data_IF_421802309643
#
_entry.id   IF_421802309643
#
_cell.length_a   1.000
_cell.length_b   1.000
_cell.length_c   1.000
_cell.angle_alpha   90.00
_cell.angle_beta   90.00
_cell.angle_gamma   90.00
#
_symmetry.space_group_name_H-M   'P 1'
#
loop_
_entity.id
_entity.type
_entity.pdbx_description
1 polymer ?
#
# COMPACT_ATOMS: atom_id res chain seq x y z
N UNK A 1 -1.75 -3.53 -33.38
CA UNK A 1 -0.40 -3.25 -33.21
C UNK A 1 -0.75 -2.95 -31.21
N UNK A 2 -0.83 -3.71 -30.30
CA UNK A 2 -0.51 -3.35 -29.26
C UNK A 2 0.78 -3.51 -28.54
N UNK A 3 1.34 -2.08 -28.54
CA UNK A 3 2.52 -1.86 -27.58
C UNK A 3 2.16 -2.96 -26.07
N UNK A 4 2.68 -3.70 -26.06
CA UNK A 4 2.59 -4.49 -24.28
C UNK A 4 4.09 -3.62 -23.73
N UNK A 5 3.35 -2.52 -23.21
CA UNK A 5 4.25 -2.01 -21.54
C UNK A 5 5.41 -3.16 -21.12
N UNK A 6 6.25 -2.92 -21.22
CA UNK A 6 7.10 -3.91 -20.03
C UNK A 6 6.12 -4.21 -18.98
N UNK A 7 6.82 -5.57 -18.78
CA UNK A 7 5.76 -6.35 -17.15
C UNK A 7 5.90 -5.64 -15.95
N UNK A 8 7.55 -4.96 -15.87
CA UNK A 8 7.50 -3.96 -14.67
C UNK A 8 6.72 -2.84 -14.47
N UNK A 9 6.59 -2.27 -15.53
CA UNK A 9 5.72 -1.09 -15.54
C UNK A 9 4.50 -0.89 -15.53
N UNK A 10 3.88 -1.67 -16.36
CA UNK A 10 2.40 -2.63 -16.00
C UNK A 10 2.12 -2.64 -14.38
N UNK A 11 3.26 -3.61 -13.80
CA UNK A 11 2.87 -3.56 -12.42
C UNK A 11 2.72 -2.08 -11.27
N UNK A 12 3.95 -1.28 -11.81
CA UNK A 12 4.07 0.04 -11.24
C UNK A 12 2.63 0.99 -11.20
N UNK A 13 1.94 0.66 -12.82
CA UNK A 13 0.78 1.32 -12.95
C UNK A 13 -0.30 1.03 -12.01
N UNK A 14 -0.64 -0.40 -11.76
CA UNK A 14 -1.87 -0.98 -11.18
C UNK A 14 -1.45 -0.89 -10.02
N UNK A 15 -0.02 -0.93 -9.10
CA UNK A 15 0.46 -0.32 -7.68
C UNK A 15 0.03 0.48 -7.57
N UNK A 16 0.04 1.67 -8.29
CA UNK A 16 -0.41 2.97 -8.25
C UNK A 16 -1.75 3.18 -8.23
N UNK A 17 -2.29 2.71 -8.86
CA UNK A 17 -3.83 2.83 -9.35
C UNK A 17 -4.49 2.11 -7.87
N UNK A 18 -4.03 1.10 -7.27
CA UNK A 18 -4.66 0.48 -6.31
C UNK A 18 -4.06 1.23 -4.38
N UNK A 19 -2.90 2.14 -4.76
CA UNK A 19 -2.71 3.07 -3.99
C UNK A 19 -3.60 4.46 -4.12
N UNK A 20 -4.03 4.83 -5.18
CA UNK A 20 -4.70 5.77 -5.25
C UNK A 20 -6.34 5.53 -4.91
N UNK A 21 -6.76 4.46 -4.80
CA UNK A 21 -8.21 3.78 -4.85
C UNK A 21 -8.42 3.73 -3.33
N UNK A 22 -7.26 3.40 -2.87
CA UNK A 22 -7.19 3.37 -1.24
C UNK A 22 -7.17 4.56 -0.45
N UNK A 23 -6.81 5.60 -1.15
CA UNK A 23 -6.28 6.72 -0.66
C UNK A 23 -7.89 7.46 -0.51
N UNK A 24 -8.36 7.43 -1.77
CA UNK A 24 -9.48 7.93 -2.17
C UNK A 24 -10.58 7.20 -1.28
N UNK A 25 -10.61 6.36 -0.91
CA UNK A 25 -11.90 5.38 -0.14
C UNK A 25 -11.21 5.81 1.34
N UNK A 26 -9.98 5.72 1.65
CA UNK A 26 -9.82 6.07 3.04
C UNK A 26 -9.99 7.48 3.41
N UNK A 27 -9.69 8.51 2.77
CA UNK A 27 -9.79 9.63 3.02
C UNK A 27 -11.59 10.07 3.03
N UNK A 28 -12.13 9.38 2.22
CA UNK A 28 -13.77 9.74 2.23
C UNK A 28 -14.09 9.22 3.32
N UNK A 29 -13.79 7.99 3.88
CA UNK A 29 -14.33 7.22 5.16
C UNK A 29 -14.10 7.89 6.34
N UNK A 30 -12.81 9.20 6.00
CA UNK A 30 -12.07 9.90 7.31
C UNK A 30 -13.25 10.72 7.44
N UNK A 31 -13.54 11.82 6.22
CA UNK A 31 -14.38 12.62 6.40
C UNK A 31 -16.23 12.42 6.78
N UNK A 32 -16.13 11.36 6.51
CA UNK A 32 -17.53 10.25 6.82
C UNK A 32 -17.84 10.46 8.27
N UNK A 33 -16.62 9.64 9.01
CA UNK A 33 -16.51 9.84 10.43
C UNK A 33 -16.27 11.05 11.09
N UNK A 34 -15.85 11.98 10.26
CA UNK A 34 -15.76 13.16 11.03
C UNK A 34 -16.75 14.16 10.93
N UNK A 35 -17.92 13.92 9.71
CA UNK A 35 -19.24 14.43 9.71
C UNK A 35 -20.16 13.36 10.50
N UNK A 36 -20.44 12.27 11.24
CA UNK A 36 -20.42 11.81 11.87
C UNK A 36 -19.87 11.83 13.76
N UNK A 37 -19.33 12.84 13.99
CA UNK A 37 -19.25 12.92 15.09
C UNK A 37 -18.07 12.24 16.10
N UNK A 38 -17.99 10.93 14.88
CA UNK A 38 -16.90 9.98 15.70
C UNK A 38 -15.17 10.25 16.22
N UNK A 39 -15.29 11.71 15.66
CA UNK A 39 -13.64 12.74 16.34
C UNK A 39 -12.97 11.95 15.04
N UNK A 40 -11.25 12.82 15.76
CA UNK A 40 -10.28 12.46 14.71
C UNK A 40 -9.92 11.12 14.39
N UNK A 41 -9.46 10.53 15.77
CA UNK A 41 -8.74 9.49 16.18
C UNK A 41 -9.40 7.90 15.36
N UNK A 42 -10.35 7.91 15.96
CA UNK A 42 -11.91 7.08 14.99
C UNK A 42 -12.17 7.22 13.84
N UNK A 43 -12.24 8.09 13.36
CA UNK A 43 -12.25 8.05 12.05
C UNK A 43 -11.14 7.92 11.12
N UNK A 44 -10.06 8.58 11.20
CA UNK A 44 -8.88 8.11 10.93
C UNK A 44 -8.43 6.40 11.19
N UNK A 45 -8.65 6.12 11.90
CA UNK A 45 -8.81 4.38 12.13
C UNK A 45 -9.17 3.99 11.09
N UNK A 46 -10.58 4.64 11.13
CA UNK A 46 -11.83 3.41 10.67
C UNK A 46 -11.15 3.60 8.77
N UNK A 47 -10.72 4.68 8.50
CA UNK A 47 -10.36 5.36 6.92
C UNK A 47 -9.13 4.07 6.29
N UNK A 48 -8.26 4.38 7.50
CA UNK A 48 -6.54 3.01 7.31
C UNK A 48 -6.90 2.34 7.66
N UNK A 49 -8.08 1.60 8.36
CA UNK A 49 -8.00 0.22 8.25
C UNK A 49 -9.14 -0.62 7.06
N UNK A 50 -9.70 0.31 6.23
CA UNK A 50 -10.59 0.27 5.20
C UNK A 50 -9.84 -0.03 3.82
N UNK A 51 -8.81 1.03 3.67
CA UNK A 51 -8.07 1.58 2.73
C UNK A 51 -7.18 0.08 2.94
N UNK A 52 -6.66 -0.57 3.93
CA UNK A 52 -5.33 -1.41 4.48
C UNK A 52 -6.24 -3.03 3.92
N UNK A 53 -7.68 -2.77 3.82
CA UNK A 53 -7.80 -4.18 3.96
C UNK A 53 -8.73 -4.20 2.34
N UNK A 54 -8.41 -2.88 1.52
CA UNK A 54 -9.22 -3.02 0.18
C UNK A 54 -7.81 -3.15 -0.31
N UNK A 55 -6.64 -2.70 -0.16
CA UNK A 55 -5.04 -2.60 -0.55
C UNK A 55 -4.64 -4.17 -0.79
N UNK A 56 -4.80 -4.92 0.69
CA UNK A 56 -4.77 -6.16 0.83
C UNK A 56 -5.05 -7.41 -0.60
N UNK A 57 -6.42 -7.35 -0.34
CA UNK A 57 -7.40 -7.80 -1.07
C UNK A 57 -6.88 -7.48 -2.86
N UNK A 58 -7.16 -6.32 -2.95
CA UNK A 58 -6.55 -6.15 -4.44
C UNK A 58 -5.27 -6.54 -4.74
N UNK A 59 -4.22 -5.59 -4.09
CA UNK A 59 -2.77 -6.40 -4.48
C UNK A 59 -2.76 -7.83 -4.62
N UNK A 60 -3.17 -8.28 -3.75
CA UNK A 60 -3.06 -9.69 -3.29
C UNK A 60 -3.67 -10.45 -4.90
N UNK A 61 -4.76 -10.07 -5.65
CA UNK A 61 -5.44 -10.53 -6.59
C UNK A 61 -4.77 -10.01 -7.74
N UNK A 62 -4.91 -8.47 -7.96
CA UNK A 62 -4.17 -8.36 -9.37
C UNK A 62 -2.86 -8.13 -9.00
N UNK A 63 -2.20 -7.28 -8.57
CA UNK A 63 -0.75 -7.17 -8.51
C UNK A 63 0.33 -8.20 -8.43
N UNK A 64 -0.24 -9.33 -7.33
CA UNK A 64 1.08 -10.34 -6.99
C UNK A 64 0.47 -11.75 -7.62
N UNK A 65 -0.84 -11.46 -8.32
CA UNK A 65 -1.32 -12.98 -9.38
C UNK A 65 -1.16 -14.22 -8.53
N UNK A 66 0.11 -14.55 -7.99
CA UNK A 66 0.87 -15.67 -7.33
C UNK A 66 1.63 -15.64 -5.90
N UNK A 67 1.58 -16.76 -5.40
CA UNK A 67 2.15 -16.87 -3.94
C UNK A 67 3.25 -15.94 -3.97
N UNK A 68 2.82 -14.68 -3.31
CA UNK A 68 3.88 -14.03 -2.14
C UNK A 68 4.64 -14.31 -1.44
N UNK A 69 6.27 -14.34 -1.68
CA UNK A 69 7.12 -14.22 -0.80
C UNK A 69 6.71 -14.14 0.51
N UNK A 70 7.03 -15.35 1.60
CA UNK A 70 6.42 -14.97 2.80
C UNK A 70 7.26 -13.81 3.23
N UNK A 71 8.01 -13.03 3.11
CA UNK A 71 9.03 -12.06 3.34
C UNK A 71 8.37 -10.43 3.00
N UNK A 72 7.66 -10.31 1.71
CA UNK A 72 7.16 -9.62 1.09
C UNK A 72 5.59 -8.84 2.29
N UNK A 73 4.87 -9.92 2.52
CA UNK A 73 3.69 -9.09 3.58
C UNK A 73 4.55 -8.27 4.89
N UNK A 74 5.62 -9.47 5.35
CA UNK A 74 5.78 -9.19 7.08
C UNK A 74 6.25 -7.53 6.08
N UNK A 75 6.91 -7.38 4.99
CA UNK A 75 7.82 -6.03 4.76
C UNK A 75 6.29 -4.93 4.21
N UNK A 76 6.01 -5.29 3.47
CA UNK A 76 4.52 -4.71 3.12
C UNK A 76 3.90 -4.29 5.00
N UNK A 77 3.52 -4.72 5.41
CA UNK A 77 2.94 -5.05 6.81
C UNK A 77 3.62 -3.66 7.74
N UNK A 78 5.47 -3.76 7.47
CA UNK A 78 6.28 -3.06 8.52
C UNK A 78 6.00 -1.26 8.10
N UNK A 79 6.29 -1.49 6.15
CA UNK A 79 6.22 0.05 5.46
C UNK A 79 4.70 0.91 5.80
N UNK A 80 3.34 -0.27 6.03
CA UNK A 80 2.77 -0.11 6.63
C UNK A 80 2.71 1.00 7.94
N UNK A 81 2.89 -0.03 8.84
CA UNK A 81 3.15 0.31 10.35
C UNK A 81 3.37 2.24 11.01
N UNK A 82 5.19 1.76 9.63
CA UNK A 82 5.71 2.98 9.88
C UNK A 82 4.86 4.43 8.99
N UNK A 83 4.73 3.81 8.18
CA UNK A 83 3.45 5.30 7.53
C UNK A 83 2.14 5.34 8.27
N UNK A 84 1.71 5.04 8.59
CA UNK A 84 0.75 5.01 9.10
C UNK A 84 0.67 5.88 10.59
N UNK A 85 1.97 5.40 11.45
CA UNK A 85 2.28 6.14 12.63
C UNK A 85 2.97 7.37 12.40
N UNK A 86 3.66 7.66 11.40
CA UNK A 86 3.87 9.08 10.79
C UNK A 86 2.49 9.85 10.92
N UNK A 87 1.44 9.63 10.00
CA UNK A 87 0.15 10.12 9.65
C UNK A 87 -0.51 9.80 11.10
N UNK A 88 -0.63 9.37 11.95
CA UNK A 88 -1.12 9.27 13.17
C UNK A 88 -0.88 10.46 13.89
N UNK A 89 0.65 10.27 14.25
CA UNK A 89 1.56 11.53 14.42
C UNK A 89 1.32 12.91 14.36
N UNK A 90 1.18 13.13 13.10
CA UNK A 90 0.80 14.08 12.38
C UNK A 90 -0.73 14.81 13.44
N UNK A 91 -1.86 13.70 13.19
CA UNK A 91 -3.30 14.08 13.73
C UNK A 91 -3.02 14.19 15.20
N UNK A 92 -2.17 13.67 15.95
CA UNK A 92 -2.49 13.85 17.52
C UNK A 92 -1.42 15.34 17.66
N UNK A 93 -0.29 15.60 16.92
CA UNK A 93 0.10 16.99 16.86
C UNK A 93 -0.96 17.88 16.57
N UNK A 94 -1.49 17.91 15.50
CA UNK A 94 -2.18 19.31 15.49
C UNK A 94 -3.67 19.29 16.62
N UNK A 95 -4.29 17.89 16.95
CA UNK A 95 -5.37 18.37 18.21
C UNK A 95 -4.37 19.05 18.83
N UNK A 96 -3.44 18.33 19.35
CA UNK A 96 -2.62 19.34 20.68
C UNK A 96 -2.31 20.72 20.41
N UNK A 97 -2.03 21.34 18.73
CA UNK A 97 -2.16 22.60 18.31
C UNK A 97 -3.49 23.28 18.33
N UNK A 98 -4.44 22.55 18.63
CA UNK A 98 -6.37 22.74 18.85
C UNK A 98 -6.98 23.04 17.30
N UNK A 99 -5.97 22.38 15.99
CA UNK A 99 -6.64 22.09 14.62
C UNK A 99 -7.63 20.76 15.17
N UNK A 100 -8.91 20.44 15.78
CA UNK A 100 -9.82 19.68 15.95
C UNK A 100 -10.78 19.36 14.77
N UNK A 101 -10.59 17.90 14.52
CA UNK A 101 -11.94 17.49 13.35
C UNK A 101 -11.36 18.33 11.80
N UNK A 102 -10.17 18.64 12.11
CA UNK A 102 -9.65 19.23 10.42
C UNK A 102 -9.48 18.70 9.17
N UNK A 103 -10.22 18.35 8.10
CA UNK A 103 -10.26 17.87 6.86
C UNK A 103 -8.75 18.19 6.06
N UNK A 104 -8.43 19.22 6.71
CA UNK A 104 -7.00 19.49 6.07
C UNK A 104 -5.94 18.74 7.01
N UNK A 105 -6.03 18.58 7.87
CA UNK A 105 -5.04 17.80 8.67
C UNK A 105 -4.90 16.09 8.11
N UNK A 106 -6.10 15.55 8.22
CA UNK A 106 -6.30 14.75 7.84
C UNK A 106 -5.64 14.35 5.83
N UNK A 107 -6.05 15.60 5.68
CA UNK A 107 -5.69 15.43 3.96
C UNK A 107 -4.08 15.35 4.25
N UNK A 108 -3.46 16.06 5.15
CA UNK A 108 -1.71 16.30 5.21
C UNK A 108 -1.32 14.90 5.48
N UNK A 109 -1.94 14.62 6.96
CA UNK A 109 -1.47 13.24 6.60
C UNK A 109 -1.56 11.97 5.95
N UNK A 110 -2.58 12.19 5.27
CA UNK A 110 -2.87 10.63 3.94
C UNK A 110 -1.63 11.24 2.93
N UNK A 111 -1.12 12.21 2.72
CA UNK A 111 -0.09 12.72 1.52
C UNK A 111 1.40 12.35 2.32
N UNK A 112 1.27 12.66 3.61
CA UNK A 112 2.22 11.71 3.76
C UNK A 112 2.49 10.48 4.05
N UNK A 113 1.35 9.21 4.63
CA UNK A 113 1.45 8.42 4.47
C UNK A 113 1.17 7.75 3.05
N UNK A 114 0.85 8.42 2.50
CA UNK A 114 1.07 7.59 0.80
C UNK A 114 2.60 8.20 -0.10
N UNK A 115 3.74 9.01 0.63
CA UNK A 115 4.90 9.33 -0.05
C UNK A 115 5.71 8.31 1.04
N UNK A 116 5.44 8.08 2.53
CA UNK A 116 6.09 6.81 2.98
C UNK A 116 6.05 5.63 2.64
N UNK A 117 4.63 5.42 2.46
CA UNK A 117 4.22 3.73 1.65
C UNK A 117 4.60 4.05 0.07
N UNK A 118 4.94 4.44 -0.43
CA UNK A 118 5.36 4.46 -1.48
C UNK A 118 6.75 4.09 -1.74
N UNK A 119 7.49 4.95 -0.97
CA UNK A 119 9.30 4.95 -0.97
C UNK A 119 9.75 3.71 -0.13
N UNK A 120 8.64 3.38 0.67
CA UNK A 120 9.05 2.21 1.52
C UNK A 120 8.96 0.90 0.65
N UNK A 121 7.80 0.89 -0.19
CA UNK A 121 6.87 -0.35 -0.39
C UNK A 121 7.71 -0.06 -2.17
N UNK A 122 8.64 0.64 -2.41
CA UNK A 122 9.97 0.62 -3.59
C UNK A 122 11.09 0.04 -3.42
N UNK A 123 11.34 0.69 -2.17
CA UNK A 123 12.65 0.13 -1.47
C UNK A 123 12.93 -1.23 -1.26
N UNK A 124 11.87 -1.59 -0.04
CA UNK A 124 11.87 -2.75 0.57
C UNK A 124 11.07 -3.43 0.49
N UNK A 125 9.81 -3.55 -0.36
CA UNK A 125 9.32 -4.94 -1.05
C UNK A 125 10.02 -5.34 -2.48
N UNK A 126 10.26 -4.33 -2.93
CA UNK A 126 10.94 -4.47 -4.34
C UNK A 126 12.01 -4.70 -4.46
N UNK A 127 12.81 -4.71 -3.37
CA UNK A 127 14.65 -4.59 -3.60
C UNK A 127 14.91 -6.26 -3.66
N UNK A 128 14.27 -6.54 -3.03
CA UNK A 128 14.36 -8.34 -2.53
C UNK A 128 14.07 -9.04 -4.04
N UNK A 129 13.53 -8.60 -4.65
CA UNK A 129 13.40 -9.43 -6.39
C UNK A 129 14.19 -9.61 -7.51
N UNK A 130 15.02 -8.88 -7.31
CA UNK A 130 16.08 -8.35 -8.52
C UNK A 130 17.50 -9.20 -8.43
N UNK A 131 17.83 -9.69 -6.97
CA UNK A 131 18.78 -10.19 -6.94
C UNK A 131 18.81 -11.93 -6.28
N UNK A 132 17.79 -12.36 -6.51
CA UNK A 132 18.14 -13.60 -6.42
C UNK A 132 18.14 -14.40 -7.69
N UNK A 133 19.42 -14.92 -8.44
CA UNK A 133 19.51 -15.53 -9.39
C UNK A 133 19.14 -16.91 -9.50
N UNK A 134 19.11 -17.82 -8.33
CA UNK A 134 18.86 -19.06 -8.00
C UNK A 134 17.61 -18.91 -8.52
N UNK A 135 16.49 -18.29 -7.70
CA UNK A 135 15.02 -18.41 -7.82
C UNK A 135 14.52 -18.14 -9.45
N UNK A 136 15.46 -18.45 -10.59
CA UNK A 136 15.15 -17.75 -11.86
C UNK A 136 15.36 -19.81 -12.29
N UNK A 137 16.91 -20.58 -11.65
CA UNK A 137 17.00 -21.43 -12.22
C UNK A 137 16.55 -22.78 -11.73
N UNK A 138 15.43 -22.03 -10.61
CA UNK A 138 14.44 -23.16 -10.06
C UNK A 138 13.31 -23.50 -10.39
N UNK A 139 12.61 -21.65 -11.19
CA UNK A 139 11.65 -22.39 -11.93
C UNK A 139 11.76 -23.26 -13.09
N UNK A 140 13.03 -23.03 -13.84
CA UNK A 140 13.04 -23.82 -14.98
C UNK A 140 14.07 -24.94 -15.00
N UNK A 141 14.15 -25.96 -13.64
CA UNK A 141 14.58 -27.12 -14.17
C UNK A 141 13.00 -27.92 -13.39
N UNK A 142 11.91 -27.51 -13.10
CA UNK A 142 10.86 -28.29 -13.15
C UNK A 142 9.91 -28.81 -14.76
N UNK A 143 10.73 -28.86 -16.03
CA UNK A 143 9.87 -29.84 -16.89
C UNK A 143 10.54 -31.12 -17.38
N UNK A 144 9.90 -31.70 -16.59
CA UNK A 144 10.73 -33.70 -16.85
C UNK A 144 9.18 -33.56 -18.35
N UNK A 145 9.86 -33.45 -19.61
CA UNK A 145 9.41 -33.93 -20.86
C UNK A 145 9.76 -33.27 -21.84
N UNK A 146 11.48 -33.59 -22.27
CA UNK A 146 11.78 -33.43 -23.49
C UNK A 146 11.98 -34.95 -23.68
N UNK A 147 11.12 -35.71 -24.22
CA UNK A 147 10.98 -37.07 -25.14
C UNK A 147 11.46 -37.09 -26.19
N UNK A 148 12.82 -37.56 -26.73
CA UNK A 148 13.25 -38.52 -27.78
C UNK A 148 12.78 -38.01 -28.73
#
# INVERSE_FOLDING_TARGET
MRSALPSDVSRVLRFGAVGLLNTALGYTLILAGLALGLGDIVSNAAGYTAGLTLGFFLNRRWTFGRAGCPGAVARYAMTFVVAYGANLGIVIAAMSAGFIESPFVHLAGNCLYSVIFYLGSARFVFAGGADDPDAFAATNTRWPGAVT
#
